data_IF_845094526064
#
_entry.id   IF_845094526064
#
_cell.length_a   1.000
_cell.length_b   1.000
_cell.length_c   1.000
_cell.angle_alpha   90.00
_cell.angle_beta   90.00
_cell.angle_gamma   90.00
#
_symmetry.space_group_name_H-M   'P 1'
#
loop_
_entity.id
_entity.type
_entity.pdbx_description
1 polymer ?
#
# COMPACT_ATOMS: atom_id res chain seq x y z
N UNK A 1 20.45 47.86 -1.59
CA UNK A 1 20.13 48.29 -2.43
C UNK A 1 21.15 49.37 -2.77
N UNK A 2 22.01 48.87 -3.26
CA UNK A 2 23.44 49.81 -3.49
C UNK A 2 23.36 50.77 -4.70
N UNK A 3 22.94 52.07 -4.73
CA UNK A 3 23.40 52.97 -6.02
C UNK A 3 24.71 53.94 -6.12
N UNK A 4 25.52 53.34 -7.75
CA UNK A 4 26.66 53.93 -7.35
C UNK A 4 26.47 54.83 -8.41
N UNK A 5 27.34 55.87 -8.15
CA UNK A 5 26.88 57.18 -8.97
C UNK A 5 28.53 57.54 -9.27
N UNK A 6 29.05 58.33 -11.10
CA UNK A 6 30.03 58.08 -11.03
C UNK A 6 30.33 59.41 -11.62
N UNK A 7 31.27 60.37 -11.07
CA UNK A 7 31.43 61.57 -12.12
C UNK A 7 31.51 61.52 -13.31
N UNK A 8 30.50 62.01 -14.40
CA UNK A 8 30.66 62.36 -15.64
C UNK A 8 32.34 62.91 -15.91
N UNK A 9 32.75 63.29 -17.24
CA UNK A 9 33.72 63.89 -17.58
C UNK A 9 33.96 64.95 -17.61
N UNK A 10 32.12 66.12 -17.99
CA UNK A 10 32.04 66.83 -18.86
C UNK A 10 31.38 68.17 -17.84
N UNK A 11 32.43 69.47 -17.73
CA UNK A 11 32.21 69.83 -16.67
C UNK A 11 30.99 71.30 -16.86
N UNK A 12 29.75 70.83 -17.56
CA UNK A 12 29.40 71.43 -17.75
C UNK A 12 27.56 70.46 -18.06
N UNK A 13 26.75 72.00 -16.83
CA UNK A 13 25.51 71.25 -16.17
C UNK A 13 25.33 70.57 -15.06
N UNK A 14 25.04 70.33 -14.09
CA UNK A 14 24.58 70.06 -12.83
C UNK A 14 23.12 69.83 -12.28
N UNK A 15 22.79 68.95 -14.29
CA UNK A 15 21.55 68.25 -14.05
C UNK A 15 22.15 66.74 -13.98
N UNK A 16 22.08 66.02 -12.90
CA UNK A 16 22.23 64.20 -13.18
C UNK A 16 21.09 64.12 -13.58
N UNK A 17 21.81 63.41 -15.16
CA UNK A 17 21.06 62.46 -16.00
C UNK A 17 20.49 60.85 -15.14
N UNK A 18 19.30 61.02 -15.05
CA UNK A 18 18.90 59.90 -14.12
C UNK A 18 18.95 58.95 -15.50
N UNK A 19 19.44 58.83 -16.88
CA UNK A 19 18.96 57.99 -17.85
C UNK A 19 19.77 56.67 -17.47
N UNK A 20 18.80 55.77 -17.25
CA UNK A 20 19.33 54.60 -17.02
C UNK A 20 19.87 53.93 -15.67
N UNK A 21 18.86 54.07 -14.83
CA UNK A 21 18.97 53.76 -13.42
C UNK A 21 18.27 52.36 -13.65
N UNK A 22 19.10 51.06 -13.83
CA UNK A 22 18.25 50.02 -14.01
C UNK A 22 18.72 49.63 -13.15
N UNK A 23 17.25 48.94 -12.01
CA UNK A 23 17.67 48.33 -10.88
C UNK A 23 17.35 47.30 -11.51
N UNK A 24 18.59 46.08 -10.93
CA UNK A 24 19.17 45.01 -11.22
C UNK A 24 18.52 44.18 -10.16
N UNK A 25 17.36 43.59 -9.82
CA UNK A 25 17.48 42.42 -8.68
C UNK A 25 18.22 41.19 -8.72
N UNK A 26 19.02 40.71 -8.58
CA UNK A 26 19.72 39.92 -8.75
C UNK A 26 18.99 38.67 -8.67
N UNK A 27 18.61 37.85 -10.09
CA UNK A 27 18.14 36.46 -10.35
C UNK A 27 18.44 35.71 -9.84
N UNK A 28 17.99 35.48 -8.53
CA UNK A 28 17.88 33.92 -7.80
C UNK A 28 16.93 33.14 -8.47
N UNK A 29 17.51 31.88 -9.24
CA UNK A 29 16.77 30.62 -10.12
C UNK A 29 15.80 30.23 -8.67
N UNK A 30 14.53 29.95 -8.87
CA UNK A 30 13.63 29.76 -8.25
C UNK A 30 14.24 27.93 -7.45
N UNK A 31 14.32 27.87 -5.95
CA UNK A 31 15.07 26.73 -5.35
C UNK A 31 13.89 25.59 -5.63
N UNK A 32 13.93 24.67 -6.67
CA UNK A 32 13.20 23.20 -6.46
C UNK A 32 13.98 22.68 -5.64
N UNK A 33 12.66 21.25 -5.07
CA UNK A 33 13.04 20.30 -4.38
C UNK A 33 12.35 18.52 -5.05
N UNK A 34 13.30 18.14 -4.92
CA UNK A 34 12.31 16.46 -5.40
C UNK A 34 11.73 16.03 -4.18
N UNK A 35 10.57 15.35 -4.54
CA UNK A 35 9.88 14.68 -3.86
C UNK A 35 9.92 13.12 -4.58
N UNK A 36 10.49 12.00 -3.88
CA UNK A 36 10.52 10.69 -3.89
C UNK A 36 10.05 9.81 -3.13
N UNK A 37 9.61 8.90 -3.92
CA UNK A 37 8.98 8.10 -3.27
C UNK A 37 8.55 6.30 -3.50
N UNK A 38 8.76 5.14 -2.47
CA UNK A 38 8.78 3.96 -3.17
C UNK A 38 7.93 3.41 -1.96
N UNK A 39 7.31 1.83 -2.62
CA UNK A 39 6.89 1.38 -1.39
C UNK A 39 8.24 0.35 -0.69
N UNK A 40 7.71 0.04 0.16
CA UNK A 40 8.81 -0.71 1.28
C UNK A 40 8.63 -2.16 0.19
N UNK A 41 7.74 -3.06 -0.36
CA UNK A 41 8.25 -3.82 -1.05
C UNK A 41 6.72 -3.88 -2.37
N UNK A 42 7.55 -3.77 -3.39
CA UNK A 42 6.86 -3.21 -4.50
C UNK A 42 5.94 -4.79 -5.12
N UNK A 43 5.75 -5.36 -4.72
CA UNK A 43 5.48 -6.88 -4.50
C UNK A 43 3.87 -6.42 -3.71
N UNK A 44 3.97 -5.51 -2.75
CA UNK A 44 2.80 -5.48 -1.31
C UNK A 44 2.21 -3.85 -2.13
N UNK A 45 2.39 -3.10 -3.44
CA UNK A 45 1.98 -1.80 -3.31
C UNK A 45 2.84 -1.12 -4.15
N UNK A 46 2.55 0.34 -4.30
CA UNK A 46 2.99 1.41 -5.15
C UNK A 46 2.83 2.60 -4.67
N UNK A 47 3.86 3.36 -4.53
CA UNK A 47 3.55 4.74 -4.68
C UNK A 47 4.06 6.03 -5.88
N UNK A 48 3.24 7.20 -5.70
CA UNK A 48 3.62 8.43 -6.19
C UNK A 48 3.56 9.28 -5.65
N UNK A 49 4.23 10.51 -6.11
CA UNK A 49 3.68 11.94 -5.93
C UNK A 49 2.85 12.67 -7.02
N UNK A 50 2.52 13.18 -6.97
CA UNK A 50 1.62 14.28 -7.35
C UNK A 50 2.40 15.19 -8.31
N UNK A 51 3.67 15.36 -8.37
CA UNK A 51 4.81 15.85 -9.07
C UNK A 51 6.46 15.30 -8.46
N UNK A 52 7.11 15.83 -9.75
CA UNK A 52 8.48 15.30 -9.43
C UNK A 52 9.66 16.42 -8.38
N UNK A 53 8.91 17.72 -9.15
CA UNK A 53 10.02 18.60 -8.14
C UNK A 53 8.63 19.85 -8.18
N UNK A 54 9.51 20.58 -6.77
CA UNK A 54 8.32 21.22 -6.22
C UNK A 54 9.18 22.46 -6.54
N UNK A 55 8.79 24.00 -6.34
CA UNK A 55 9.14 24.86 -5.63
C UNK A 55 8.64 25.05 -3.71
N UNK A 56 9.77 26.28 -3.51
CA UNK A 56 10.13 26.15 -1.94
C UNK A 56 8.63 26.41 -1.56
N UNK A 57 7.82 25.95 -0.36
CA UNK A 57 6.64 25.74 0.11
C UNK A 57 5.23 25.67 -1.06
N UNK A 58 5.47 24.95 -2.05
CA UNK A 58 4.45 24.43 -2.71
C UNK A 58 4.18 23.09 -1.89
N UNK A 59 2.71 22.83 -1.85
CA UNK A 59 2.11 21.31 -1.48
C UNK A 59 1.97 20.13 -2.41
N UNK A 60 3.05 19.13 -1.99
CA UNK A 60 3.39 18.14 -2.40
C UNK A 60 1.96 16.72 -1.93
N UNK A 61 1.42 16.29 -2.70
CA UNK A 61 0.49 15.02 -2.52
C UNK A 61 1.27 13.77 -2.69
N UNK A 62 1.36 13.11 -2.14
CA UNK A 62 1.95 11.54 -2.25
C UNK A 62 0.62 10.16 -1.79
N UNK A 63 0.47 9.33 -3.05
CA UNK A 63 -0.77 8.49 -2.79
C UNK A 63 0.06 7.05 -2.82
N UNK A 64 -0.19 6.12 -1.98
CA UNK A 64 -0.07 4.43 -1.69
C UNK A 64 -0.95 3.75 -2.07
N UNK A 65 -0.61 3.13 -3.18
CA UNK A 65 -1.75 1.78 -3.78
C UNK A 65 -1.47 0.58 -3.38
N UNK A 66 -2.01 0.31 -2.00
CA UNK A 66 -1.93 -1.38 -1.80
C UNK A 66 -2.33 -2.52 -3.21
N UNK A 67 -1.78 -3.57 -3.25
CA UNK A 67 -1.88 -4.79 -4.16
C UNK A 67 -3.18 -5.49 -3.60
N UNK A 68 -3.39 -6.29 -3.93
CA UNK A 68 -4.61 -7.28 -3.67
C UNK A 68 -4.05 -7.98 -2.45
N UNK A 69 -4.54 -8.34 -1.45
CA UNK A 69 -3.75 -8.99 -0.10
C UNK A 69 -3.09 -8.57 0.60
N UNK A 70 -3.22 -6.76 0.25
CA UNK A 70 -2.59 -6.31 1.22
C UNK A 70 -2.97 -4.82 1.55
N UNK A 71 -2.46 -3.95 2.90
CA UNK A 71 -3.22 -2.47 3.08
C UNK A 71 -2.12 -1.64 3.31
N UNK A 72 -2.01 -1.13 3.02
CA UNK A 72 -0.80 0.34 3.11
C UNK A 72 -1.22 0.88 4.94
N UNK A 73 -0.47 0.89 5.43
CA UNK A 73 0.04 1.28 7.10
C UNK A 73 0.52 2.70 6.86
N UNK A 74 1.67 3.06 7.05
CA UNK A 74 2.21 4.20 7.25
C UNK A 74 3.03 5.10 5.99
N UNK A 75 3.40 6.43 5.93
CA UNK A 75 4.59 6.99 5.70
C UNK A 75 5.65 6.72 6.39
N UNK A 76 6.57 6.63 6.36
CA UNK A 76 8.05 6.16 6.62
C UNK A 76 8.94 7.72 6.05
N UNK A 77 9.76 8.47 6.79
CA UNK A 77 10.91 9.27 6.14
C UNK A 77 12.34 8.49 5.73
N UNK A 78 13.25 9.03 5.21
CA UNK A 78 14.89 7.76 4.73
C UNK A 78 15.52 7.64 6.42
N UNK A 79 15.39 7.92 7.41
CA UNK A 79 15.32 7.77 8.99
C UNK A 79 14.79 6.68 9.37
N UNK A 80 13.39 6.53 8.88
CA UNK A 80 12.84 5.03 9.00
C UNK A 80 11.24 5.54 10.29
N UNK A 81 11.78 7.08 10.60
CA UNK A 81 10.45 7.24 11.43
C UNK A 81 8.75 7.66 10.63
N UNK A 82 7.84 7.31 10.79
CA UNK A 82 6.61 7.83 10.66
C UNK A 82 5.80 9.16 11.01
N UNK A 83 5.99 9.68 9.81
CA UNK A 83 5.44 10.78 9.37
C UNK A 83 3.73 11.40 9.30
N UNK A 84 3.38 10.14 8.62
CA UNK A 84 1.98 9.87 8.05
C UNK A 84 1.22 8.84 8.38
N UNK A 85 -0.26 8.40 8.65
CA UNK A 85 -1.15 7.54 8.63
C UNK A 85 -2.18 7.45 7.48
N UNK A 86 -1.88 9.12 7.07
CA UNK A 86 -2.79 9.42 5.85
C UNK A 86 -2.79 8.78 4.38
N UNK A 87 -3.75 8.53 3.70
CA UNK A 87 -3.25 8.46 2.39
C UNK A 87 -4.41 9.12 1.82
N UNK A 88 -4.48 9.45 0.50
CA UNK A 88 -3.55 10.39 0.55
C UNK A 88 -2.69 11.02 1.43
N UNK A 89 -0.80 11.90 1.62
CA UNK A 89 -0.89 12.14 2.67
C UNK A 89 -0.48 13.76 1.70
N UNK A 90 -0.76 14.79 2.42
CA UNK A 90 -0.26 16.11 1.50
C UNK A 90 0.41 16.75 2.96
N UNK A 91 1.67 17.67 2.37
CA UNK A 91 2.64 18.34 2.90
C UNK A 91 3.60 19.46 2.18
N UNK A 92 3.81 20.67 2.90
CA UNK A 92 4.75 21.41 2.06
C UNK A 92 5.99 21.43 2.25
N UNK A 93 6.55 21.53 0.87
CA UNK A 93 7.70 21.43 0.56
C UNK A 93 8.82 22.20 0.90
N UNK A 94 9.60 22.05 1.87
CA UNK A 94 10.62 23.36 2.50
C UNK A 94 12.19 22.71 1.81
N UNK A 95 12.61 21.45 1.84
CA UNK A 95 13.85 20.67 0.81
C UNK A 95 13.68 19.46 0.36
N UNK A 96 14.19 18.66 -0.31
CA UNK A 96 13.96 17.04 -0.95
C UNK A 96 13.55 16.26 0.22
N UNK A 97 12.88 15.45 -0.52
CA UNK A 97 12.38 14.64 0.98
C UNK A 97 12.14 13.22 0.32
N UNK A 98 12.98 12.30 0.87
CA UNK A 98 12.07 10.68 0.77
C UNK A 98 11.14 9.96 1.65
N UNK A 99 10.32 9.49 0.53
CA UNK A 99 9.10 8.61 1.82
C UNK A 99 9.47 7.22 1.02
N UNK A 100 8.97 6.56 1.84
CA UNK A 100 8.50 5.10 1.78
C UNK A 100 7.59 4.83 2.26
N UNK A 101 6.17 4.56 1.25
CA UNK A 101 4.83 3.70 1.72
C UNK A 101 5.41 2.11 2.15
N UNK A 102 4.60 1.87 3.54
CA UNK A 102 4.72 0.89 4.18
C UNK A 102 3.48 0.26 4.17
N UNK A 103 3.39 -1.16 3.67
CA UNK A 103 2.30 -2.01 3.25
C UNK A 103 2.81 -3.35 4.04
N UNK A 104 1.26 -4.02 4.66
CA UNK A 104 1.54 -5.27 5.18
C UNK A 104 0.32 -6.08 4.32
N UNK A 105 0.43 -7.41 4.88
CA UNK A 105 -0.33 -8.32 4.32
C UNK A 105 -1.59 -8.13 4.98
N UNK A 106 -2.98 -8.78 4.44
CA UNK A 106 -4.05 -8.42 5.00
C UNK A 106 -4.34 -9.38 5.80
N UNK A 107 -4.70 -9.43 7.16
CA UNK A 107 -5.11 -10.59 7.91
C UNK A 107 -5.97 -12.11 7.37
N UNK A 108 -5.39 -13.07 7.47
CA UNK A 108 -6.02 -14.42 6.63
C UNK A 108 -7.03 -15.38 7.85
N UNK A 109 -8.11 -14.54 7.81
CA UNK A 109 -9.08 -15.92 8.84
C UNK A 109 -8.64 -17.05 8.83
N UNK A 110 -8.66 -17.81 9.57
CA UNK A 110 -8.28 -19.37 9.32
C UNK A 110 -9.48 -20.36 10.05
N UNK A 111 -9.83 -21.54 9.36
CA UNK A 111 -10.90 -22.31 9.96
C UNK A 111 -10.32 -23.54 9.99
N UNK A 112 -10.63 -24.46 10.76
CA UNK A 112 -10.77 -25.74 11.00
C UNK A 112 -11.83 -26.47 10.68
N UNK A 113 -11.35 -27.55 9.77
CA UNK A 113 -12.46 -29.03 9.38
C UNK A 113 -12.25 -29.70 10.59
N UNK A 114 -13.45 -30.30 11.24
CA UNK A 114 -13.31 -32.01 11.49
C UNK A 114 -14.25 -32.37 10.91
N UNK A 115 -14.09 -33.90 10.77
CA UNK A 115 -15.13 -35.07 10.18
C UNK A 115 -15.38 -36.26 10.78
N UNK A 116 -16.03 -36.75 10.83
CA UNK A 116 -16.40 -37.52 12.35
C UNK A 116 -17.61 -38.49 10.99
N UNK A 117 -16.64 -39.76 11.34
CA UNK A 117 -18.04 -41.31 11.02
C UNK A 117 -19.14 -41.75 11.63
N UNK A 118 -19.75 -41.84 11.40
CA UNK A 118 -21.22 -42.41 11.88
C UNK A 118 -20.50 -43.60 12.66
N UNK A 119 -19.79 -44.73 12.20
CA UNK A 119 -19.20 -46.30 12.52
C UNK A 119 -18.44 -46.23 11.91
N UNK A 120 -16.83 -46.10 12.87
CA UNK A 120 -15.87 -46.70 12.17
C UNK A 120 -15.87 -47.79 11.27
N UNK A 121 -16.53 -48.85 11.49
CA UNK A 121 -16.31 -50.02 11.18
C UNK A 121 -17.05 -50.27 9.81
N UNK A 122 -17.76 -49.01 9.78
CA UNK A 122 -18.41 -49.20 8.05
C UNK A 122 -17.59 -48.37 6.98
N UNK A 123 -16.80 -47.69 7.62
CA UNK A 123 -15.92 -46.49 6.47
C UNK A 123 -14.93 -45.13 7.40
N UNK A 124 -14.42 -44.76 6.16
CA UNK A 124 -13.63 -43.91 6.95
C UNK A 124 -14.10 -42.05 5.81
N UNK A 125 -12.91 -41.61 6.31
CA UNK A 125 -12.85 -39.94 5.43
C UNK A 125 -11.92 -39.31 5.02
N UNK A 126 -11.48 -38.92 4.17
CA UNK A 126 -10.22 -38.75 3.58
C UNK A 126 -10.87 -36.97 2.92
N UNK A 127 -9.81 -36.06 3.28
CA UNK A 127 -9.95 -34.90 3.31
C UNK A 127 -8.67 -34.31 2.40
N UNK A 128 -9.02 -33.37 1.76
CA UNK A 128 -7.54 -32.66 0.41
C UNK A 128 -7.98 -31.46 0.23
N UNK A 129 -7.31 -30.86 0.54
CA UNK A 129 -5.75 -31.11 0.94
C UNK A 129 -6.15 -30.99 1.98
N UNK A 130 -5.52 -32.16 2.83
CA UNK A 130 -5.12 -32.32 4.41
C UNK A 130 -4.14 -31.50 5.15
N UNK A 131 -4.95 -30.59 6.34
CA UNK A 131 -4.14 -29.61 6.79
C UNK A 131 -5.07 -29.22 7.88
N UNK A 132 -4.54 -29.27 8.93
CA UNK A 132 -4.91 -28.63 10.47
C UNK A 132 -5.93 -27.34 10.14
N UNK A 133 -5.87 -26.46 9.35
CA UNK A 133 -6.47 -24.67 8.96
C UNK A 133 -6.01 -24.50 7.61
N UNK A 134 -7.24 -24.00 7.60
CA UNK A 134 -7.70 -23.70 6.21
C UNK A 134 -7.81 -21.85 6.05
N UNK A 135 -7.78 -21.23 5.09
CA UNK A 135 -7.58 -19.92 4.53
C UNK A 135 -9.16 -19.40 4.14
N UNK A 136 -9.68 -18.33 4.91
CA UNK A 136 -11.36 -18.52 4.51
C UNK A 136 -10.95 -18.40 2.77
N UNK A 137 -12.45 -18.99 2.45
CA UNK A 137 -12.44 -18.98 0.93
C UNK A 137 -11.94 -20.30 -0.22
N UNK A 138 -10.96 -21.19 1.17
CA UNK A 138 -10.19 -21.77 0.61
C UNK A 138 -11.14 -23.08 0.33
N UNK A 139 -11.06 -23.86 -1.24
CA UNK A 139 -11.61 -24.99 -1.19
C UNK A 139 -11.27 -26.24 -0.31
N UNK A 140 -11.80 -27.08 -0.15
CA UNK A 140 -11.54 -28.19 0.94
C UNK A 140 -12.75 -29.95 0.33
N UNK A 141 -12.22 -30.60 -0.16
CA UNK A 141 -12.79 -31.79 -0.57
C UNK A 141 -12.86 -33.22 0.47
N UNK A 142 -14.40 -33.70 0.90
CA UNK A 142 -14.22 -34.51 1.48
C UNK A 142 -14.66 -35.70 1.44
N UNK A 143 -14.25 -36.89 1.02
CA UNK A 143 -14.64 -37.85 0.87
C UNK A 143 -14.70 -39.03 1.83
N UNK A 144 -16.29 -39.26 1.59
CA UNK A 144 -16.64 -40.90 2.11
C UNK A 144 -16.10 -42.07 1.59
N UNK A 145 -15.31 -43.01 2.07
CA UNK A 145 -15.09 -44.47 1.91
C UNK A 145 -15.18 -45.15 2.26
N UNK A 146 -16.41 -45.64 2.05
CA UNK A 146 -17.17 -47.85 2.70
C UNK A 146 -15.99 -48.07 2.64
N UNK A 147 -16.36 -49.16 4.09
CA UNK A 147 -14.91 -49.86 4.52
C UNK A 147 -15.07 -51.21 3.46
N UNK A 148 -16.08 -51.90 2.98
CA UNK A 148 -16.41 -52.98 1.87
C UNK A 148 -17.54 -52.69 0.98
N UNK A 149 -17.78 -53.37 -0.06
CA UNK A 149 -19.22 -53.47 -0.65
C UNK A 149 -20.55 -53.70 -0.14
N UNK A 150 -20.39 -54.44 1.36
CA UNK A 150 -21.57 -54.36 2.28
C UNK A 150 -21.98 -53.30 2.40
N UNK A 151 -21.29 -51.61 2.90
CA UNK A 151 -21.55 -50.79 3.16
C UNK A 151 -21.60 -49.89 1.71
N UNK A 152 -22.76 -48.88 2.30
CA UNK A 152 -22.78 -47.46 1.08
C UNK A 152 -22.96 -46.23 1.90
N UNK A 153 -22.42 -45.09 1.31
CA UNK A 153 -22.68 -43.96 1.93
C UNK A 153 -23.84 -43.33 1.15
N UNK A 154 -24.33 -42.39 2.67
CA UNK A 154 -26.02 -42.08 2.68
C UNK A 154 -26.04 -40.46 2.24
N UNK A 155 -25.21 -39.88 2.98
CA UNK A 155 -25.29 -38.36 3.41
C UNK A 155 -24.09 -38.01 4.49
N UNK A 156 -23.33 -36.87 3.99
CA UNK A 156 -23.13 -35.35 5.20
C UNK A 156 -23.94 -35.08 5.88
N UNK A 157 -23.78 -34.72 7.47
CA UNK A 157 -24.65 -34.38 8.29
C UNK A 157 -24.00 -33.05 8.78
N UNK A 158 -24.28 -31.81 8.91
CA UNK A 158 -24.17 -31.24 10.31
C UNK A 158 -23.91 -31.09 11.54
N UNK A 159 -22.85 -32.22 12.27
CA UNK A 159 -22.85 -32.40 13.60
C UNK A 159 -24.20 -31.89 14.88
N UNK A 160 -24.40 -30.53 14.43
CA UNK A 160 -25.02 -29.41 15.43
C UNK A 160 -26.09 -29.30 15.43
N UNK A 161 -26.39 -29.68 13.71
CA UNK A 161 -28.36 -29.15 13.45
C UNK A 161 -28.67 -30.64 13.58
N UNK A 162 -27.47 -31.27 12.69
CA UNK A 162 -28.54 -33.12 11.92
C UNK A 162 -29.09 -32.44 10.73
N UNK A 163 -28.81 -31.66 9.96
CA UNK A 163 -29.20 -31.04 8.78
C UNK A 163 -28.20 -31.92 7.77
N UNK A 164 -29.26 -32.12 6.71
CA UNK A 164 -28.57 -32.93 5.50
C UNK A 164 -27.59 -31.62 4.83
N UNK A 165 -26.46 -31.81 4.35
CA UNK A 165 -25.21 -31.18 3.69
C UNK A 165 -25.51 -31.82 2.17
N UNK A 166 -25.09 -33.06 2.23
CA UNK A 166 -24.63 -33.31 0.55
C UNK A 166 -24.82 -34.92 0.54
N UNK A 167 -25.74 -35.11 -0.05
CA UNK A 167 -25.92 -36.78 -0.71
C UNK A 167 -24.94 -37.69 -1.81
N UNK A 168 -23.69 -36.81 -1.80
CA UNK A 168 -23.04 -36.75 -2.84
C UNK A 168 -21.69 -37.40 -1.76
N UNK A 169 -21.16 -38.67 -2.19
CA UNK A 169 -20.19 -39.43 -1.29
C UNK A 169 -18.97 -38.49 -1.28
N UNK A 170 -18.69 -37.46 -2.99
CA UNK A 170 -17.17 -36.66 -2.72
C UNK A 170 -18.10 -34.95 -2.52
N UNK A 171 -17.60 -34.57 -1.26
CA UNK A 171 -18.47 -32.98 -1.27
C UNK A 171 -17.21 -31.72 -0.91
N UNK A 172 -17.41 -30.70 -1.86
CA UNK A 172 -16.16 -29.47 -2.02
C UNK A 172 -17.05 -28.06 -1.37
#
# INVERSE_FOLDING_TARGET
LKLVMEKGTNNWSDHGDWANAKLTKPFTAPQSFAVTVRANDPAMGSAAADQNEYQKYDTATVTATANEGYHFVNWTNAEGTVVSESNPYVFGVTEDVTLTANFEADPVTKYTLATEVNDAVMGSVTVTPSQSEYDENSSVTVTAVPASDDYEFVNWTNPDTNAEVSTEAEYT
#
